data_IF_582138958492
#
_entry.id   IF_582138958492
#
_cell.length_a   1.000
_cell.length_b   1.000
_cell.length_c   1.000
_cell.angle_alpha   90.00
_cell.angle_beta   90.00
_cell.angle_gamma   90.00
#
_symmetry.space_group_name_H-M   'P 1'
#
loop_
_entity.id
_entity.type
_entity.pdbx_description
1 polymer ?
#
# COMPACT_ATOMS: atom_id res chain seq x y z
N UNK A 1 25.83 -43.83 -66.91
CA UNK A 1 25.41 -42.12 -67.10
C UNK A 1 25.56 -41.39 -65.89
N UNK A 2 25.93 -40.63 -65.55
CA UNK A 2 26.57 -38.89 -66.45
C UNK A 2 25.68 -38.01 -65.74
N UNK A 3 26.04 -37.36 -64.67
CA UNK A 3 27.16 -35.80 -65.11
C UNK A 3 26.85 -35.24 -63.67
N UNK A 4 27.21 -34.58 -62.81
CA UNK A 4 28.48 -33.38 -63.09
C UNK A 4 27.59 -32.31 -61.91
N UNK A 5 28.74 -32.58 -60.67
CA UNK A 5 29.51 -31.42 -60.19
C UNK A 5 28.94 -29.67 -60.67
N UNK A 6 28.78 -29.16 -59.70
CA UNK A 6 29.61 -27.36 -59.23
C UNK A 6 29.01 -27.17 -57.70
N UNK A 7 30.78 -27.19 -57.55
CA UNK A 7 30.62 -26.40 -56.28
C UNK A 7 30.51 -24.78 -56.53
N UNK A 8 30.26 -24.71 -54.97
CA UNK A 8 31.04 -23.22 -54.75
C UNK A 8 30.68 -22.71 -53.36
N UNK A 9 32.19 -22.64 -52.88
CA UNK A 9 32.18 -21.77 -51.89
C UNK A 9 31.59 -20.34 -51.94
N UNK A 10 31.39 -20.08 -50.29
CA UNK A 10 31.32 -18.75 -49.86
C UNK A 10 31.70 -18.84 -48.14
N UNK A 11 32.92 -18.32 -47.79
CA UNK A 11 33.80 -18.24 -46.93
C UNK A 11 33.02 -16.39 -46.76
N UNK A 12 32.22 -16.67 -46.18
CA UNK A 12 31.77 -15.50 -44.90
C UNK A 12 32.42 -15.35 -43.81
N UNK A 13 33.70 -14.41 -44.29
CA UNK A 13 34.49 -13.44 -42.98
C UNK A 13 33.65 -12.74 -41.96
N UNK A 14 34.32 -13.01 -40.83
CA UNK A 14 33.77 -12.44 -39.73
C UNK A 14 34.57 -10.92 -39.96
N UNK A 15 33.75 -9.97 -39.65
CA UNK A 15 34.18 -8.62 -39.85
C UNK A 15 34.37 -8.21 -38.40
N UNK A 16 35.68 -7.55 -38.07
CA UNK A 16 35.92 -7.00 -36.61
C UNK A 16 34.99 -5.50 -36.43
N UNK A 17 34.56 -5.89 -34.95
CA UNK A 17 33.92 -4.66 -34.59
C UNK A 17 34.69 -3.59 -34.29
N UNK A 18 34.85 -2.62 -35.11
CA UNK A 18 35.80 -1.49 -35.00
C UNK A 18 35.51 -0.62 -34.22
N UNK A 19 36.59 0.19 -33.45
CA UNK A 19 36.66 1.27 -32.61
C UNK A 19 35.61 2.54 -32.58
N UNK A 20 34.34 2.64 -33.44
CA UNK A 20 33.93 3.86 -34.00
C UNK A 20 32.31 3.48 -33.06
N UNK A 21 32.26 2.17 -32.36
CA UNK A 21 31.49 2.32 -32.09
C UNK A 21 31.47 2.87 -30.59
N UNK A 22 32.72 2.46 -29.80
CA UNK A 22 32.98 3.14 -28.58
C UNK A 22 33.07 4.66 -28.28
N UNK A 23 33.21 5.56 -29.07
CA UNK A 23 32.70 6.82 -29.17
C UNK A 23 32.02 7.77 -29.06
N UNK A 24 31.17 6.78 -29.91
CA UNK A 24 29.44 7.13 -29.75
C UNK A 24 28.72 7.10 -28.46
N UNK A 25 28.98 5.93 -27.73
CA UNK A 25 28.05 5.83 -26.40
C UNK A 25 28.60 6.95 -25.78
N UNK A 26 29.33 7.36 -25.69
CA UNK A 26 29.96 8.63 -24.91
C UNK A 26 28.96 9.85 -24.44
N UNK A 27 28.29 10.40 -26.05
CA UNK A 27 27.30 11.57 -26.46
C UNK A 27 26.10 10.87 -26.10
N UNK A 28 25.34 9.86 -25.78
CA UNK A 28 24.22 9.21 -25.73
C UNK A 28 23.97 9.21 -24.07
N UNK A 29 25.26 9.14 -23.35
CA UNK A 29 25.41 8.95 -22.04
C UNK A 29 24.99 10.45 -21.32
N UNK A 30 25.79 11.54 -22.09
CA UNK A 30 25.10 12.81 -21.98
C UNK A 30 23.99 13.14 -22.27
N UNK A 31 23.00 12.50 -23.20
CA UNK A 31 22.32 12.93 -23.50
C UNK A 31 20.76 12.19 -22.39
N UNK A 32 21.53 11.27 -22.20
CA UNK A 32 20.63 10.45 -21.09
C UNK A 32 20.35 11.20 -19.66
N UNK A 33 21.99 11.35 -19.15
CA UNK A 33 21.45 12.84 -18.31
C UNK A 33 20.52 13.54 -18.16
N UNK A 34 20.50 14.17 -19.58
CA UNK A 34 19.66 15.48 -19.65
C UNK A 34 18.41 14.73 -19.71
N UNK A 35 18.07 14.08 -19.98
CA UNK A 35 16.80 12.94 -20.08
C UNK A 35 16.12 12.54 -19.36
N UNK A 36 17.22 12.26 -18.32
CA UNK A 36 16.40 11.33 -16.84
C UNK A 36 16.09 12.92 -16.11
N UNK A 37 17.21 13.76 -15.95
CA UNK A 37 16.60 14.83 -15.21
C UNK A 37 15.87 15.75 -15.61
N UNK A 38 15.05 15.67 -17.11
CA UNK A 38 13.77 16.10 -17.42
C UNK A 38 12.70 14.85 -16.76
N UNK A 39 12.67 13.50 -17.16
CA UNK A 39 11.80 12.51 -16.20
C UNK A 39 11.70 12.88 -14.94
N UNK A 40 13.09 13.24 -14.75
CA UNK A 40 12.53 13.05 -12.60
C UNK A 40 12.08 14.35 -12.42
N UNK A 41 12.03 15.69 -13.27
CA UNK A 41 10.90 16.88 -12.94
C UNK A 41 9.83 16.26 -13.49
N UNK A 42 9.36 16.00 -14.63
CA UNK A 42 8.32 15.88 -15.10
C UNK A 42 7.02 14.46 -14.51
N UNK A 43 8.01 13.47 -13.86
CA UNK A 43 7.69 12.62 -13.34
C UNK A 43 7.02 12.62 -11.62
N UNK A 44 7.72 13.12 -11.68
CA UNK A 44 8.62 13.59 -9.83
C UNK A 44 9.54 11.96 -9.27
N UNK A 45 9.86 12.72 -7.98
CA UNK A 45 11.14 12.02 -7.45
C UNK A 45 10.92 10.89 -7.01
N UNK A 46 9.52 10.67 -6.49
CA UNK A 46 9.27 9.32 -6.31
C UNK A 46 9.38 8.24 -7.38
N UNK A 47 8.37 8.40 -8.14
CA UNK A 47 8.21 7.51 -9.63
C UNK A 47 9.51 7.12 -10.61
N UNK A 48 10.09 8.84 -10.44
CA UNK A 48 11.59 8.95 -11.01
C UNK A 48 12.55 7.15 -10.54
N UNK A 49 12.34 7.61 -8.90
CA UNK A 49 13.33 6.85 -7.92
C UNK A 49 12.85 4.97 -8.22
N UNK A 50 11.81 4.81 -8.52
CA UNK A 50 11.22 3.42 -8.05
C UNK A 50 11.39 2.86 -10.01
N UNK A 51 11.25 3.61 -10.86
CA UNK A 51 10.83 3.05 -12.09
C UNK A 51 12.11 3.29 -13.30
N UNK A 52 12.66 4.71 -13.49
CA UNK A 52 13.71 4.96 -14.38
C UNK A 52 14.77 5.14 -14.22
N UNK A 53 15.43 4.99 -12.32
CA UNK A 53 16.36 5.15 -12.10
C UNK A 53 17.55 4.29 -11.89
N UNK A 54 16.65 2.44 -12.69
CA UNK A 54 17.59 1.01 -12.91
C UNK A 54 17.46 1.15 -14.12
N UNK A 55 17.14 2.31 -15.10
CA UNK A 55 17.17 1.99 -16.67
C UNK A 55 18.46 2.20 -16.97
N UNK A 56 19.27 1.56 -17.85
CA UNK A 56 19.98 1.59 -18.10
C UNK A 56 20.79 1.86 -19.95
N UNK A 57 21.40 2.79 -20.45
CA UNK A 57 21.41 2.78 -21.65
C UNK A 57 22.20 1.33 -22.33
N UNK A 58 21.53 0.59 -23.44
CA UNK A 58 21.75 -0.56 -24.42
C UNK A 58 22.05 0.03 -25.78
N UNK A 59 22.45 -0.54 -26.57
CA UNK A 59 23.12 -0.47 -28.29
C UNK A 59 21.25 0.48 -28.62
N UNK A 60 22.42 1.50 -29.41
CA UNK A 60 21.69 2.25 -30.85
C UNK A 60 21.63 1.72 -32.06
N UNK A 61 20.56 1.91 -32.72
CA UNK A 61 20.72 1.35 -34.18
C UNK A 61 20.73 2.42 -35.05
N UNK A 62 21.54 2.82 -35.69
CA UNK A 62 21.57 3.91 -36.76
C UNK A 62 20.51 4.04 -37.72
N UNK A 63 20.15 2.91 -38.45
CA UNK A 63 19.80 2.57 -39.67
C UNK A 63 18.05 2.66 -39.34
N UNK A 64 17.49 2.60 -37.86
CA UNK A 64 16.10 2.15 -37.53
C UNK A 64 16.10 3.31 -36.80
N UNK A 65 16.59 3.86 -35.73
CA UNK A 65 16.93 5.37 -35.13
C UNK A 65 16.35 4.48 -33.76
N UNK A 66 16.61 3.45 -33.46
CA UNK A 66 16.28 2.22 -32.19
C UNK A 66 17.19 2.20 -31.23
N UNK A 67 16.77 3.65 -30.17
CA UNK A 67 17.62 3.04 -29.08
C UNK A 67 17.11 1.88 -28.04
N UNK A 68 17.98 0.89 -27.79
CA UNK A 68 17.93 -0.38 -26.55
C UNK A 68 18.04 0.68 -25.09
N UNK A 69 16.81 0.01 -24.32
CA UNK A 69 16.62 0.67 -22.69
C UNK A 69 17.06 -0.53 -21.69
N UNK A 70 17.62 -1.01 -21.44
CA UNK A 70 17.92 -2.04 -20.82
C UNK A 70 17.71 -2.07 -18.46
N UNK A 71 16.80 -2.82 -18.31
CA UNK A 71 16.29 -2.92 -17.10
C UNK A 71 16.63 -4.26 -16.01
N UNK A 72 16.82 -4.09 -14.97
CA UNK A 72 16.91 -4.93 -13.85
C UNK A 72 15.58 -6.35 -14.10
N UNK A 73 14.90 -6.24 -15.08
CA UNK A 73 13.92 -7.61 -14.62
C UNK A 73 12.76 -7.17 -15.99
N UNK A 74 12.07 -8.30 -16.36
CA UNK A 74 10.99 -8.39 -17.59
C UNK A 74 10.11 -7.67 -17.39
N UNK A 75 9.83 -7.51 -15.92
CA UNK A 75 8.68 -6.87 -15.35
C UNK A 75 8.80 -5.56 -15.33
N UNK A 76 10.33 -4.68 -14.64
CA UNK A 76 10.31 -3.82 -15.33
C UNK A 76 10.85 -3.13 -16.65
N UNK A 77 10.85 -3.59 -17.62
CA UNK A 77 10.82 -3.58 -18.88
C UNK A 77 9.48 -3.38 -19.46
N UNK A 78 8.68 -4.69 -19.00
CA UNK A 78 6.98 -4.49 -19.84
C UNK A 78 6.35 -2.71 -18.82
N UNK A 79 6.33 -2.54 -18.08
CA UNK A 79 6.23 -1.69 -16.99
C UNK A 79 6.30 -0.62 -17.52
N UNK A 80 7.45 -0.22 -17.80
CA UNK A 80 8.12 1.29 -18.35
C UNK A 80 7.32 1.38 -19.79
N UNK A 81 7.85 0.28 -20.05
CA UNK A 81 7.20 0.59 -21.56
C UNK A 81 5.67 0.25 -21.97
N UNK A 82 4.69 0.07 -21.19
CA UNK A 82 3.27 0.34 -20.81
C UNK A 82 2.91 1.32 -20.66
N UNK A 83 3.82 2.05 -19.64
CA UNK A 83 3.18 3.16 -19.07
C UNK A 83 4.00 4.82 -19.24
N UNK A 84 5.33 4.22 -19.86
CA UNK A 84 6.52 5.29 -19.82
C UNK A 84 7.19 5.58 -21.01
N UNK A 85 6.55 4.52 -21.99
CA UNK A 85 7.68 4.18 -23.33
C UNK A 85 7.26 6.53 -23.89
N UNK A 86 6.18 6.64 -24.58
CA UNK A 86 5.73 7.90 -25.09
C UNK A 86 6.45 9.10 -24.62
N UNK A 87 6.54 9.03 -22.82
CA UNK A 87 7.08 10.30 -21.96
C UNK A 87 8.75 10.40 -22.28
N UNK A 88 8.88 9.09 -22.32
CA UNK A 88 10.50 8.55 -22.34
C UNK A 88 11.01 9.35 -23.66
N UNK A 89 10.41 8.66 -24.95
CA UNK A 89 10.23 8.95 -26.06
C UNK A 89 10.20 10.59 -26.78
N UNK A 90 9.28 11.46 -25.98
CA UNK A 90 9.17 12.59 -26.26
C UNK A 90 9.99 13.22 -25.50
N UNK A 91 11.23 12.59 -24.06
CA UNK A 91 11.95 13.71 -23.46
C UNK A 91 13.40 13.26 -24.37
N UNK A 92 13.60 12.20 -25.15
CA UNK A 92 14.71 11.83 -26.13
C UNK A 92 14.27 12.48 -27.13
N UNK A 93 13.04 12.72 -27.90
CA UNK A 93 13.43 14.18 -29.42
C UNK A 93 13.37 14.90 -28.85
N UNK A 94 13.45 15.31 -27.89
CA UNK A 94 13.93 16.91 -27.82
C UNK A 94 15.36 17.36 -26.91
N UNK A 95 16.43 15.92 -27.37
CA UNK A 95 17.49 16.44 -26.30
C UNK A 95 18.81 15.54 -27.45
N UNK A 96 17.58 14.56 -28.14
CA UNK A 96 18.39 13.81 -29.72
C UNK A 96 17.98 13.53 -30.40
N UNK A 97 17.08 14.17 -31.65
CA UNK A 97 16.32 13.67 -33.01
C UNK A 97 16.65 12.63 -33.48
N UNK A 98 17.89 11.75 -33.73
CA UNK A 98 18.06 10.90 -33.81
C UNK A 98 17.63 9.41 -33.17
N UNK A 99 17.11 10.00 -31.88
CA UNK A 99 16.25 8.54 -31.57
C UNK A 99 14.63 8.41 -32.11
N UNK A 100 14.62 7.72 -32.61
CA UNK A 100 12.97 7.60 -32.95
C UNK A 100 11.96 6.78 -32.26
N UNK A 101 12.84 5.43 -32.12
CA UNK A 101 12.20 4.58 -31.86
C UNK A 101 13.18 3.51 -30.05
N UNK A 102 12.03 3.68 -29.00
CA UNK A 102 12.52 3.07 -28.09
C UNK A 102 12.09 1.36 -28.01
N UNK A 103 13.18 0.98 -27.88
CA UNK A 103 13.07 -0.92 -27.05
C UNK A 103 13.77 -1.10 -26.39
N UNK A 104 12.44 -1.42 -24.90
CA UNK A 104 13.20 -1.34 -23.72
C UNK A 104 13.06 -2.75 -23.28
N UNK A 105 14.20 -3.58 -22.46
CA UNK A 105 14.36 -4.61 -22.41
C UNK A 105 15.00 -5.08 -21.10
N UNK A 106 14.84 -6.47 -20.06
CA UNK A 106 15.83 -6.74 -19.44
C UNK A 106 16.76 -6.93 -19.62
N UNK A 107 17.92 -6.81 -18.57
CA UNK A 107 19.90 -7.09 -18.99
C UNK A 107 19.48 -8.73 -18.84
N UNK A 108 19.99 -9.57 -20.17
CA UNK A 108 20.20 -10.83 -20.04
C UNK A 108 21.41 -11.02 -18.81
N UNK A 109 20.68 -11.81 -17.82
CA UNK A 109 21.40 -12.17 -16.81
C UNK A 109 22.48 -13.00 -16.68
N UNK A 110 24.02 -12.46 -16.74
CA UNK A 110 24.98 -13.86 -16.71
C UNK A 110 24.74 -14.62 -16.02
N UNK A 111 24.40 -16.02 -15.92
CA UNK A 111 24.26 -17.00 -15.18
C UNK A 111 25.11 -17.96 -16.43
N UNK A 112 26.70 -17.70 -15.68
CA UNK A 112 27.77 -18.22 -16.12
C UNK A 112 27.51 -19.84 -15.56
N UNK A 113 26.98 -20.86 -16.90
CA UNK A 113 27.35 -22.14 -16.55
C UNK A 113 28.48 -22.43 -17.04
N UNK A 114 29.21 -23.20 -15.79
CA UNK A 114 30.75 -23.97 -16.15
C UNK A 114 29.57 -25.18 -16.50
N UNK A 115 30.88 -25.52 -17.99
CA UNK A 115 30.12 -26.75 -18.29
C UNK A 115 31.40 -27.54 -17.81
N UNK A 116 30.99 -28.65 -17.22
CA UNK A 116 31.92 -29.40 -16.68
C UNK A 116 31.34 -30.93 -17.83
N UNK A 117 32.43 -30.58 -18.85
CA UNK A 117 32.14 -32.07 -19.91
C UNK A 117 32.41 -33.38 -18.89
N UNK A 118 31.73 -34.11 -19.06
CA UNK A 118 31.64 -35.73 -19.34
C UNK A 118 30.95 -36.87 -20.13
N UNK A 119 31.73 -37.33 -20.59
CA UNK A 119 31.28 -38.81 -21.69
C UNK A 119 30.47 -39.26 -21.06
N UNK A 120 29.43 -40.24 -21.64
CA UNK A 120 28.36 -41.18 -22.11
C UNK A 120 27.08 -41.18 -21.80
N UNK A 121 26.42 -41.76 -22.96
CA UNK A 121 25.00 -42.23 -23.31
C UNK A 121 25.01 -44.04 -22.10
N UNK A 122 23.96 -44.27 -21.74
CA UNK A 122 22.74 -44.34 -22.36
C UNK A 122 21.06 -44.03 -21.93
N UNK A 123 20.69 -43.78 -23.04
CA UNK A 123 19.01 -43.53 -23.30
C UNK A 123 18.09 -44.96 -22.48
N UNK A 124 17.35 -44.13 -21.61
CA UNK A 124 15.84 -44.85 -21.02
C UNK A 124 15.62 -44.64 -19.73
N UNK A 125 14.96 -43.72 -19.08
CA UNK A 125 13.62 -43.22 -18.68
C UNK A 125 13.20 -41.83 -18.38
N UNK A 126 12.04 -41.55 -19.50
CA UNK A 126 11.23 -40.10 -19.60
C UNK A 126 10.53 -40.78 -18.41
N UNK A 127 10.71 -40.66 -17.30
CA UNK A 127 9.41 -40.56 -16.43
C UNK A 127 9.65 -40.10 -15.08
N UNK A 128 9.16 -38.74 -14.59
CA UNK A 128 9.04 -38.22 -13.43
C UNK A 128 10.54 -37.33 -13.47
N UNK A 129 11.07 -36.31 -13.75
CA UNK A 129 10.99 -34.79 -13.28
C UNK A 129 10.37 -34.19 -12.56
N UNK A 130 9.68 -34.73 -11.36
CA UNK A 130 9.62 -33.68 -10.24
C UNK A 130 10.24 -33.28 -9.85
N UNK A 131 10.73 -31.91 -10.48
CA UNK A 131 11.28 -30.86 -10.02
C UNK A 131 10.91 -30.59 -8.25
N UNK A 132 11.99 -31.00 -7.52
CA UNK A 132 11.61 -30.43 -6.02
C UNK A 132 11.91 -29.25 -6.19
N UNK A 133 10.44 -28.48 -6.24
CA UNK A 133 10.49 -27.19 -6.25
C UNK A 133 11.15 -27.16 -4.87
N UNK A 134 12.21 -26.39 -4.34
CA UNK A 134 12.68 -25.97 -2.91
C UNK A 134 11.47 -24.65 -2.14
N UNK A 135 11.07 -25.67 -1.28
CA UNK A 135 9.85 -24.52 -0.70
C UNK A 135 10.17 -23.41 -0.74
N UNK A 136 9.27 -22.56 -1.67
CA UNK A 136 9.01 -21.36 -2.04
C UNK A 136 8.65 -20.88 -0.84
N UNK A 137 9.53 -20.62 0.31
CA UNK A 137 9.14 -19.54 1.59
C UNK A 137 8.95 -18.02 1.40
N UNK A 138 8.03 -17.45 1.58
CA UNK A 138 7.51 -16.60 0.97
C UNK A 138 9.17 -15.32 2.23
N UNK A 139 9.55 -14.14 1.66
CA UNK A 139 9.87 -13.31 2.18
C UNK A 139 9.44 -12.80 3.06
N UNK A 140 9.24 -13.94 5.02
CA UNK A 140 8.55 -13.34 5.64
C UNK A 140 9.37 -12.29 6.37
N UNK A 141 8.47 -11.25 6.63
CA UNK A 141 9.78 -9.90 7.67
C UNK A 141 9.56 -11.04 9.34
N UNK A 142 11.03 -10.86 9.50
CA UNK A 142 11.77 -11.54 10.83
C UNK A 142 10.73 -11.09 11.80
N UNK A 143 10.67 -9.63 11.73
CA UNK A 143 10.42 -8.84 12.47
C UNK A 143 8.77 -9.27 12.97
N UNK A 144 7.83 -9.34 12.46
CA UNK A 144 6.33 -9.45 12.09
C UNK A 144 6.26 -10.80 12.97
N UNK A 145 6.02 -11.23 14.17
CA UNK A 145 5.85 -12.15 14.79
C UNK A 145 4.65 -12.02 15.88
N UNK A 146 4.42 -13.29 16.61
CA UNK A 146 3.11 -13.04 17.72
C UNK A 146 4.18 -12.41 19.08
N UNK A 147 5.28 -12.82 18.98
CA UNK A 147 5.96 -12.42 19.95
C UNK A 147 6.17 -10.28 20.02
N UNK A 148 6.20 -10.05 18.68
CA UNK A 148 6.28 -8.42 18.64
C UNK A 148 5.27 -8.04 18.29
N UNK A 149 3.74 -8.76 18.47
CA UNK A 149 2.55 -8.19 17.95
C UNK A 149 2.10 -7.52 19.72
N UNK A 150 2.06 -6.48 20.30
CA UNK A 150 1.56 -5.97 21.37
C UNK A 150 -0.37 -6.69 20.82
N UNK A 151 -0.62 -7.06 22.20
CA UNK A 151 -2.05 -7.21 22.82
C UNK A 151 -2.53 -6.00 23.01
N UNK A 152 -4.15 -6.16 23.00
CA UNK A 152 -4.97 -4.78 23.67
C UNK A 152 -6.35 -5.24 23.23
N UNK A 153 -6.73 -5.01 24.15
CA UNK A 153 -8.40 -5.29 23.87
C UNK A 153 -9.33 -4.87 22.51
N UNK A 154 -8.46 -4.14 21.98
CA UNK A 154 -9.09 -3.49 20.54
C UNK A 154 -8.48 -4.40 19.44
N UNK A 155 -7.66 -5.31 19.69
CA UNK A 155 -6.98 -6.50 18.59
C UNK A 155 -7.26 -7.91 19.19
N UNK A 156 -7.70 -8.30 20.58
CA UNK A 156 -7.39 -9.89 21.03
C UNK A 156 -7.90 -10.46 20.59
N UNK A 157 -9.22 -10.27 19.54
CA UNK A 157 -9.94 -11.28 19.22
C UNK A 157 -9.25 -12.12 17.88
N UNK A 158 -8.75 -10.70 16.95
CA UNK A 158 -7.65 -11.10 15.53
C UNK A 158 -6.56 -11.66 16.19
N UNK A 159 -5.91 -11.57 17.41
CA UNK A 159 -4.38 -12.21 17.04
C UNK A 159 -4.99 -13.45 18.16
N UNK A 160 -5.81 -13.80 18.59
CA UNK A 160 -6.76 -15.24 19.05
C UNK A 160 -6.79 -16.27 17.87
N UNK A 161 -7.46 -15.53 17.28
CA UNK A 161 -8.29 -16.12 15.95
C UNK A 161 -6.58 -16.55 15.12
N UNK A 162 -6.09 -15.53 14.78
CA UNK A 162 -4.65 -15.81 14.23
C UNK A 162 -3.46 -17.16 14.86
N UNK A 163 -3.95 -17.00 15.97
CA UNK A 163 -2.66 -17.81 16.76
C UNK A 163 -3.33 -19.40 16.30
N UNK A 164 -4.40 -19.65 16.65
CA UNK A 164 -5.77 -20.72 16.18
C UNK A 164 -5.58 -21.50 14.80
N UNK A 165 -5.57 -20.41 13.86
CA UNK A 165 -5.24 -20.68 12.77
C UNK A 165 -3.66 -21.42 12.46
N UNK A 166 -2.83 -20.67 13.32
CA UNK A 166 -1.14 -20.87 12.97
C UNK A 166 -1.11 -22.74 13.80
N UNK A 167 -1.55 -22.81 14.97
CA UNK A 167 -1.64 -23.66 16.03
C UNK A 167 -1.96 -24.86 15.64
N UNK A 168 -3.28 -24.90 15.28
CA UNK A 168 -4.26 -26.21 14.96
C UNK A 168 -4.18 -26.89 13.81
N UNK A 169 -4.47 -28.40 13.92
CA UNK A 169 -4.06 -29.18 12.91
C UNK A 169 -4.55 -28.87 11.76
N UNK A 170 -5.86 -28.85 12.06
CA UNK A 170 -7.10 -28.58 10.87
C UNK A 170 -7.59 -26.89 11.73
N UNK A 171 -7.56 -26.36 10.60
CA UNK A 171 -8.30 -25.14 11.10
C UNK A 171 -9.63 -25.01 11.40
N UNK A 172 -10.35 -24.47 12.68
CA UNK A 172 -11.20 -24.30 13.66
C UNK A 172 -12.47 -23.12 12.99
N UNK A 173 -11.96 -22.89 11.74
CA UNK A 173 -12.82 -21.49 10.89
C UNK A 173 -11.31 -21.10 9.76
N UNK A 174 -12.29 -21.33 8.69
CA UNK A 174 -11.46 -21.37 6.92
C UNK A 174 -12.27 -20.41 6.56
N UNK A 175 -12.16 -19.39 5.65
CA UNK A 175 -10.97 -18.79 5.81
C UNK A 175 -10.94 -17.71 7.30
N UNK A 176 -9.84 -17.27 7.24
CA UNK A 176 -9.53 -16.20 8.50
C UNK A 176 -9.47 -14.66 7.48
N UNK A 177 -10.58 -14.30 8.09
CA UNK A 177 -10.57 -13.10 7.10
C UNK A 177 -10.25 -11.47 8.33
N UNK A 178 -9.19 -10.99 7.76
CA UNK A 178 -8.83 -9.83 9.08
C UNK A 178 -9.21 -8.58 8.50
N UNK A 179 -10.21 -8.36 9.33
CA UNK A 179 -10.76 -6.67 8.81
C UNK A 179 -10.22 -5.78 9.85
N UNK A 180 -9.52 -4.19 9.19
CA UNK A 180 -8.78 -3.37 9.58
C UNK A 180 -8.72 -2.26 8.83
N UNK A 181 -8.89 -0.82 8.99
CA UNK A 181 -8.36 0.00 8.39
C UNK A 181 -6.50 -0.18 8.55
N UNK A 182 -6.17 0.74 7.43
CA UNK A 182 -4.88 0.81 6.84
C UNK A 182 -3.79 1.29 8.25
N UNK A 183 -2.82 -0.17 8.50
CA UNK A 183 -1.88 0.44 9.61
C UNK A 183 -2.01 -0.06 10.99
N UNK A 184 -3.51 -0.70 10.91
CA UNK A 184 -4.05 -1.26 12.22
C UNK A 184 -3.27 -2.86 12.45
N UNK A 185 -2.31 -3.09 11.66
CA UNK A 185 -1.05 -4.25 12.04
C UNK A 185 -1.66 -5.66 11.37
N UNK A 186 -2.77 -5.31 10.63
CA UNK A 186 -3.40 -6.84 9.84
C UNK A 186 -2.17 -7.29 8.86
N UNK A 187 -1.15 -6.83 8.42
CA UNK A 187 -0.05 -7.73 7.83
C UNK A 187 0.89 -7.81 8.39
N UNK A 188 0.82 -7.80 9.54
CA UNK A 188 1.74 -8.18 10.70
C UNK A 188 1.01 -9.59 11.48
N UNK A 189 -0.14 -9.33 12.10
CA UNK A 189 -0.62 -10.81 11.67
C UNK A 189 -0.56 -11.69 10.81
N UNK A 190 -0.48 -11.23 9.56
CA UNK A 190 -0.76 -11.94 8.47
C UNK A 190 0.76 -13.33 8.63
N UNK A 191 2.22 -12.00 8.73
CA UNK A 191 3.76 -12.57 9.16
C UNK A 191 3.83 -13.21 10.06
N UNK A 192 2.69 -12.90 11.39
CA UNK A 192 2.96 -14.05 12.61
C UNK A 192 2.12 -15.25 12.39
N UNK A 193 1.27 -15.33 11.35
CA UNK A 193 0.62 -16.57 11.11
C UNK A 193 1.79 -17.59 10.53
N UNK A 194 2.48 -16.97 9.21
CA UNK A 194 2.97 -17.39 8.46
C UNK A 194 4.20 -17.82 9.27
N UNK A 195 5.19 -17.28 9.99
CA UNK A 195 6.21 -17.90 11.01
C UNK A 195 5.87 -18.70 12.08
N UNK A 196 5.20 -18.39 12.87
CA UNK A 196 3.81 -19.43 13.69
C UNK A 196 3.80 -21.10 13.00
N UNK A 197 3.22 -20.89 12.03
CA UNK A 197 2.80 -22.30 11.39
C UNK A 197 4.26 -22.98 10.50
N UNK A 198 5.34 -22.19 10.35
CA UNK A 198 6.45 -22.87 9.39
C UNK A 198 7.28 -23.38 10.72
N UNK A 199 7.03 -22.74 11.86
CA UNK A 199 8.14 -22.80 12.96
C UNK A 199 7.19 -24.58 13.93
N UNK A 200 6.26 -25.13 13.44
CA UNK A 200 5.34 -26.38 13.52
C UNK A 200 5.64 -26.99 12.54
N UNK A 201 4.93 -26.89 11.22
CA UNK A 201 5.58 -27.40 9.96
C UNK A 201 6.49 -27.00 8.97
N UNK A 202 7.79 -27.27 9.43
CA UNK A 202 9.11 -27.07 8.58
C UNK A 202 9.07 -27.38 6.97
N UNK A 203 8.39 -28.04 6.95
CA UNK A 203 7.81 -28.80 5.22
C UNK A 203 6.94 -28.07 4.66
N UNK A 204 5.90 -27.00 5.19
CA UNK A 204 4.92 -26.23 4.74
C UNK A 204 5.43 -25.67 3.61
N UNK A 205 4.54 -25.35 2.48
CA UNK A 205 4.46 -24.40 1.52
C UNK A 205 3.43 -22.94 1.91
N UNK A 206 3.87 -22.01 2.31
CA UNK A 206 3.69 -20.68 2.84
C UNK A 206 3.48 -19.83 1.61
N UNK A 207 2.63 -18.74 1.01
CA UNK A 207 2.64 -18.03 0.32
C UNK A 207 1.83 -17.17 0.64
N UNK A 208 2.54 -15.70 0.91
CA UNK A 208 1.94 -14.46 1.24
C UNK A 208 2.09 -13.49 0.11
N UNK A 209 1.28 -12.85 -0.38
CA UNK A 209 1.35 -11.83 -1.66
C UNK A 209 -0.03 -10.68 -1.05
N UNK A 210 -0.10 -9.88 -2.08
CA UNK A 210 -0.81 -8.80 -2.09
C UNK A 210 -2.29 -9.22 -2.86
N UNK A 211 -3.07 -8.69 -3.35
CA UNK A 211 -4.35 -8.89 -4.20
C UNK A 211 -3.50 -8.25 -4.98
N UNK A 212 -2.79 -7.09 -5.15
CA UNK A 212 -2.44 -6.64 -6.77
C UNK A 212 -1.11 -7.42 -6.87
N UNK A 213 -0.59 -7.97 -6.40
CA UNK A 213 0.42 -9.16 -6.74
C UNK A 213 0.02 -10.20 -7.38
N UNK A 214 -1.14 -10.62 -6.67
CA UNK A 214 -1.61 -12.01 -7.10
C UNK A 214 -2.20 -11.56 -8.63
N UNK A 215 -2.75 -10.27 -9.07
CA UNK A 215 -3.31 -9.77 -10.01
C UNK A 215 -2.12 -9.36 -11.04
N UNK A 216 -0.93 -9.15 -10.81
CA UNK A 216 -0.21 -8.79 -11.79
C UNK A 216 0.66 -10.16 -12.08
N UNK A 217 0.76 -11.22 -11.12
CA UNK A 217 1.06 -12.56 -11.50
C UNK A 217 0.20 -13.39 -12.65
N UNK A 218 -0.99 -13.49 -12.19
CA UNK A 218 -1.97 -13.71 -12.92
C UNK A 218 -2.29 -13.25 -14.11
N UNK A 219 -2.12 -11.81 -14.72
CA UNK A 219 -2.09 -11.42 -15.75
C UNK A 219 -1.32 -11.38 -16.93
N UNK A 220 -0.22 -11.30 -16.17
CA UNK A 220 1.40 -12.35 -16.53
C UNK A 220 1.79 -13.90 -16.86
N UNK A 221 1.31 -14.89 -16.22
CA UNK A 221 0.96 -16.27 -16.42
C UNK A 221 0.08 -15.96 -17.36
N UNK A 222 -1.44 -15.32 -17.84
CA UNK A 222 -2.43 -15.01 -19.05
C UNK A 222 -1.50 -15.02 -20.56
N UNK A 223 -0.89 -13.91 -20.43
CA UNK A 223 0.81 -12.91 -21.44
C UNK A 223 1.27 -13.63 -22.10
N UNK A 224 1.63 -14.96 -21.10
CA UNK A 224 2.92 -15.95 -21.27
C UNK A 224 1.82 -17.04 -21.63
N UNK A 225 0.68 -17.31 -21.63
CA UNK A 225 0.23 -18.50 -21.26
C UNK A 225 0.53 -19.78 -21.01
N UNK A 226 1.00 -19.45 -18.85
CA UNK A 226 1.40 -19.91 -18.39
C UNK A 226 0.26 -20.41 -16.93
N UNK A 227 -0.78 -20.00 -17.52
CA UNK A 227 -1.63 -19.84 -16.63
C UNK A 227 -2.26 -21.42 -15.29
N UNK A 228 -1.54 -22.40 -16.33
CA UNK A 228 -1.77 -23.89 -15.57
C UNK A 228 -0.70 -23.58 -14.73
N UNK A 229 0.08 -23.35 -14.83
CA UNK A 229 1.46 -23.16 -13.76
C UNK A 229 1.18 -22.12 -12.22
N UNK A 230 0.84 -20.86 -12.72
CA UNK A 230 -0.05 -20.32 -11.56
C UNK A 230 -0.64 -20.88 -10.94
N UNK A 231 -1.93 -21.15 -11.32
CA UNK A 231 -3.08 -22.75 -10.82
C UNK A 231 -2.63 -23.27 -9.78
N UNK A 232 -1.47 -24.08 -10.67
CA UNK A 232 -0.70 -25.08 -9.72
C UNK A 232 0.23 -24.62 -8.58
N UNK A 233 0.88 -24.02 -8.57
CA UNK A 233 1.28 -22.89 -7.66
C UNK A 233 0.74 -22.51 -6.68
N UNK A 234 -0.55 -21.85 -6.73
CA UNK A 234 -1.32 -21.66 -5.96
C UNK A 234 -2.11 -22.68 -5.19
N UNK A 235 -2.50 -23.51 -5.69
CA UNK A 235 -3.07 -24.96 -5.47
C UNK A 235 -1.86 -25.84 -4.81
N UNK A 236 -1.07 -25.62 -4.64
CA UNK A 236 0.16 -26.38 -3.77
C UNK A 236 0.33 -26.35 -2.61
N UNK A 237 0.31 -25.24 -2.01
CA UNK A 237 0.63 -24.32 -1.00
C UNK A 237 -0.07 -24.71 0.19
N UNK A 238 -0.12 -24.93 1.60
CA UNK A 238 -0.45 -25.26 2.80
C UNK A 238 -1.41 -24.14 3.21
N UNK A 239 -0.67 -23.17 2.84
CA UNK A 239 -1.14 -21.46 3.66
C UNK A 239 -1.56 -20.64 2.63
N UNK A 240 -2.39 -20.40 2.31
CA UNK A 240 -2.14 -18.87 1.23
C UNK A 240 -3.13 -18.05 1.75
N UNK A 241 -2.13 -16.82 2.04
CA UNK A 241 -2.24 -15.37 2.59
C UNK A 241 -2.08 -14.06 1.57
N UNK A 242 -3.67 -13.60 1.07
CA UNK A 242 -3.89 -12.31 0.15
C UNK A 242 -3.98 -11.62 1.37
N UNK A 243 -3.12 -10.10 1.09
CA UNK A 243 -3.01 -8.64 1.49
C UNK A 243 -4.23 -7.97 0.25
N UNK A 244 -4.72 -6.87 1.45
CA UNK A 244 -5.70 -6.34 0.29
C UNK A 244 -6.11 -6.32 -0.41
N UNK A 245 -7.15 -7.55 -0.21
CA UNK A 245 -7.99 -8.08 -1.18
C UNK A 245 -8.90 -6.62 -1.95
N UNK A 246 -9.03 -5.70 -1.09
CA UNK A 246 -9.72 -4.70 -1.65
C UNK A 246 -9.40 -3.63 -3.24
N UNK A 247 -7.78 -4.22 -3.49
CA UNK A 247 -7.36 -4.26 -5.06
C UNK A 247 -7.60 -5.04 -6.09
N UNK A 248 -8.55 -5.95 -5.97
CA UNK A 248 -9.52 -6.74 -7.24
C UNK A 248 -10.72 -6.52 -7.13
N UNK A 249 -11.46 -5.00 -6.87
CA UNK A 249 -12.64 -4.67 -7.04
C UNK A 249 -12.44 -4.10 -8.41
N UNK A 250 -13.51 -4.36 -9.09
CA UNK A 250 -13.81 -4.44 -10.56
C UNK A 250 -13.12 -4.64 -11.32
N UNK A 251 -11.86 -5.86 -11.05
CA UNK A 251 -11.27 -6.72 -12.03
C UNK A 251 -12.03 -8.25 -12.42
N UNK A 252 -13.22 -8.51 -13.03
CA UNK A 252 -13.93 -9.40 -13.35
C UNK A 252 -13.25 -10.83 -13.23
N UNK A 253 -12.05 -10.67 -14.12
CA UNK A 253 -11.00 -12.20 -15.05
C UNK A 253 -10.82 -12.43 -13.74
N UNK A 254 -10.11 -11.82 -12.89
CA UNK A 254 -9.17 -11.82 -11.55
C UNK A 254 -9.76 -11.89 -10.38
N UNK A 255 -11.24 -11.38 -9.91
CA UNK A 255 -12.11 -12.35 -9.54
C UNK A 255 -12.54 -13.10 -9.68
N UNK A 256 -12.65 -14.29 -11.27
CA UNK A 256 -13.11 -15.10 -11.23
C UNK A 256 -12.10 -16.24 -11.01
N UNK A 257 -10.85 -16.07 -11.28
CA UNK A 257 -9.74 -16.84 -10.65
C UNK A 257 -9.52 -16.99 -9.19
N UNK A 258 -9.50 -16.25 -8.76
CA UNK A 258 -9.69 -15.64 -7.35
C UNK A 258 -10.22 -16.55 -6.99
N UNK A 259 -11.54 -16.29 -6.95
CA UNK A 259 -13.06 -17.55 -6.69
C UNK A 259 -12.30 -18.90 -6.67
N UNK A 260 -12.09 -19.68 -7.92
CA UNK A 260 -11.43 -20.58 -8.10
C UNK A 260 -10.08 -21.15 -7.04
N UNK A 261 -9.37 -19.99 -6.58
CA UNK A 261 -8.24 -20.53 -5.79
C UNK A 261 -8.93 -20.45 -4.54
N UNK A 262 -9.93 -20.03 -4.18
CA UNK A 262 -10.70 -19.70 -2.81
C UNK A 262 -11.05 -21.37 -2.75
N UNK A 263 -11.79 -21.93 -3.98
CA UNK A 263 -12.76 -23.12 -3.91
C UNK A 263 -11.67 -23.89 -3.75
N UNK A 264 -10.68 -23.97 -4.34
CA UNK A 264 -9.94 -24.94 -4.31
C UNK A 264 -8.60 -25.30 -2.93
N UNK A 265 -8.20 -24.43 -2.51
CA UNK A 265 -7.91 -24.40 -1.10
C UNK A 265 -8.58 -24.67 0.18
N UNK A 266 -10.09 -24.37 -0.33
CA UNK A 266 -10.91 -24.46 0.97
C UNK A 266 -11.24 -26.21 0.91
N UNK A 267 -11.60 -26.50 -0.27
CA UNK A 267 -11.85 -27.84 -0.47
C UNK A 267 -10.83 -28.61 -0.55
N UNK A 268 -9.17 -28.48 0.05
CA UNK A 268 -8.38 -29.52 0.35
C UNK A 268 -8.18 -29.51 1.57
N UNK A 269 -9.17 -28.63 2.23
CA UNK A 269 -8.97 -28.37 3.18
C UNK A 269 -7.22 -27.36 3.90
N UNK A 270 -6.76 -27.05 3.13
CA UNK A 270 -5.84 -25.82 3.10
C UNK A 270 -6.30 -24.53 3.78
N UNK A 271 -5.63 -23.83 4.84
CA UNK A 271 -5.38 -22.98 5.32
C UNK A 271 -5.23 -21.37 4.12
N UNK A 272 -6.45 -20.53 4.20
CA UNK A 272 -6.62 -19.72 3.61
C UNK A 272 -7.16 -18.10 4.64
N UNK A 273 -6.27 -17.17 4.74
CA UNK A 273 -6.08 -16.15 5.17
C UNK A 273 -6.23 -14.89 4.33
N UNK A 274 -7.47 -14.07 4.83
CA UNK A 274 -7.34 -12.76 3.99
C UNK A 274 -7.70 -11.46 4.87
N UNK A 275 -6.83 -10.95 4.00
CA UNK A 275 -6.58 -9.52 4.99
C UNK A 275 -7.76 -8.24 3.77
N UNK A 276 -8.15 -7.02 4.84
CA UNK A 276 -8.97 -5.81 3.73
C UNK A 276 -8.92 -5.20 4.72
N UNK A 277 -9.49 -4.17 4.24
CA UNK A 277 -9.77 -2.46 5.24
C UNK A 277 -11.14 -2.36 5.45
N UNK A 278 -11.34 -3.23 5.51
CA UNK A 278 -13.14 -3.78 5.51
C UNK A 278 -13.81 -4.64 5.25
N UNK A 279 -15.03 -4.78 5.89
CA UNK A 279 -16.14 -5.90 5.97
C UNK A 279 -16.18 -6.42 4.76
N UNK A 280 -15.92 -7.55 4.30
CA UNK A 280 -16.73 -8.32 2.89
C UNK A 280 -17.58 -7.85 2.16
N UNK A 281 -18.89 -7.30 3.18
CA UNK A 281 -20.26 -7.02 2.85
C UNK A 281 -19.62 -5.24 2.40
N UNK A 282 -18.86 -4.68 2.94
CA UNK A 282 -18.72 -3.52 2.31
C UNK A 282 -17.83 -3.53 1.37
N UNK A 283 -17.33 -4.31 0.68
CA UNK A 283 -16.39 -4.75 -0.70
C UNK A 283 -17.56 -4.49 -2.09
N UNK A 284 -18.06 -3.31 -2.45
CA UNK A 284 -18.24 -2.98 -3.51
C UNK A 284 -18.08 -3.42 -4.51
N UNK A 285 -18.35 -3.93 -5.30
CA UNK A 285 -17.80 -4.34 -6.94
C UNK A 285 -17.20 -5.17 -6.80
N UNK A 286 -17.31 -6.20 -5.43
CA UNK A 286 -16.43 -8.19 -5.59
C UNK A 286 -17.75 -8.74 -6.15
N UNK A 287 -17.70 -9.79 -6.53
CA UNK A 287 -18.33 -10.88 -6.82
C UNK A 287 -19.54 -11.19 -5.67
N UNK A 288 -20.44 -11.75 -5.55
CA UNK A 288 -20.96 -12.24 -4.19
C UNK A 288 -20.38 -13.25 -3.71
N UNK A 289 -19.97 -14.13 -4.50
CA UNK A 289 -19.85 -15.72 -4.27
C UNK A 289 -18.24 -15.36 -3.54
N UNK A 290 -17.62 -14.57 -3.82
CA UNK A 290 -16.07 -13.84 -2.98
C UNK A 290 -16.15 -14.11 -1.90
N UNK A 291 -17.99 -13.17 -1.37
CA UNK A 291 -18.20 -12.44 -0.65
C UNK A 291 -18.60 -13.79 0.49
N UNK A 292 -19.28 -14.49 0.06
CA UNK A 292 -20.02 -15.25 0.76
C UNK A 292 -18.73 -16.44 1.10
N UNK A 293 -18.01 -16.69 0.33
CA UNK A 293 -16.92 -17.89 0.56
C UNK A 293 -15.97 -17.37 1.91
N UNK A 294 -15.48 -15.73 1.37
CA UNK A 294 -15.02 -14.54 2.83
C UNK A 294 -15.43 -14.56 4.11
N UNK A 295 -16.62 -14.70 4.09
CA UNK A 295 -17.77 -14.24 5.15
C UNK A 295 -17.96 -15.64 5.82
N UNK A 296 -18.01 -16.96 5.43
CA UNK A 296 -18.19 -18.45 5.74
C UNK A 296 -16.99 -18.81 6.85
N UNK A 297 -15.69 -18.49 6.95
CA UNK A 297 -15.08 -18.39 8.31
C UNK A 297 -15.45 -17.18 8.97
N UNK A 298 -13.99 -16.81 9.99
CA UNK A 298 -14.34 -16.03 10.61
C UNK A 298 -13.70 -14.42 10.68
N UNK A 299 -14.86 -13.49 10.76
CA UNK A 299 -14.29 -12.19 10.30
C UNK A 299 -13.65 -11.48 11.49
N UNK A 300 -12.70 -11.23 11.70
CA UNK A 300 -11.91 -10.73 12.68
C UNK A 300 -11.80 -9.41 12.55
N UNK A 301 -11.89 -8.28 13.49
CA UNK A 301 -11.94 -6.69 13.85
C UNK A 301 -10.66 -6.50 14.37
N UNK A 302 -9.59 -5.62 13.64
CA UNK A 302 -8.83 -4.76 14.36
C UNK A 302 -9.19 -3.74 14.80
N UNK A 303 -9.91 -2.97 15.59
CA UNK A 303 -10.36 -1.79 16.24
C UNK A 303 -8.58 -1.10 16.22
N UNK A 304 -9.09 0.32 16.21
CA UNK A 304 -8.30 1.78 16.19
C UNK A 304 -7.31 1.17 17.39
N UNK A 305 -6.16 1.30 17.74
CA UNK A 305 -5.89 1.09 18.91
C UNK A 305 -6.27 2.23 20.63
N UNK A 306 -6.42 1.68 21.54
CA UNK A 306 -6.49 2.20 22.25
C UNK A 306 -5.18 3.39 23.09
N UNK A 307 -5.38 4.14 24.06
CA UNK A 307 -4.33 4.72 24.44
C UNK A 307 -3.50 3.79 25.18
N UNK A 308 -3.83 3.19 25.65
CA UNK A 308 -2.92 2.14 26.58
C UNK A 308 -2.34 1.30 25.66
N UNK A 309 -2.93 0.55 24.71
CA UNK A 309 -2.32 -0.16 23.58
C UNK A 309 -1.25 0.89 22.41
N UNK A 310 -1.16 2.02 22.20
CA UNK A 310 -0.73 3.06 21.70
C UNK A 310 0.61 3.11 22.38
N UNK A 311 0.93 3.12 23.61
CA UNK A 311 1.64 3.42 24.50
C UNK A 311 2.70 2.02 24.81
N UNK A 312 1.81 1.01 24.95
CA UNK A 312 2.31 -0.68 24.80
C UNK A 312 3.35 -0.55 24.12
N UNK A 313 2.59 -0.17 22.88
CA UNK A 313 3.65 -0.55 21.35
C UNK A 313 4.65 0.46 21.10
N UNK A 314 4.49 1.48 21.77
CA UNK A 314 5.89 2.61 21.82
C UNK A 314 6.33 2.49 22.38
N UNK A 315 6.83 1.46 24.01
CA UNK A 315 7.44 0.87 25.07
C UNK A 315 8.09 -0.52 23.98
N UNK A 316 7.17 -1.03 23.58
CA UNK A 316 7.92 -2.50 22.99
C UNK A 316 9.07 -2.47 21.90
N UNK A 317 8.42 -1.13 21.19
CA UNK A 317 9.33 -0.55 20.25
C UNK A 317 10.89 -0.41 20.66
N UNK A 318 10.78 0.53 21.82
CA UNK A 318 12.25 1.53 22.04
C UNK A 318 12.35 0.02 22.44
N UNK A 319 12.09 -0.73 23.42
CA UNK A 319 12.81 -2.13 23.97
C UNK A 319 13.49 -3.00 22.84
N UNK A 320 13.28 -2.89 21.35
CA UNK A 320 13.93 -3.13 20.24
C UNK A 320 15.05 -2.40 19.84
N UNK A 321 15.10 -0.84 20.26
CA UNK A 321 15.40 -0.56 20.38
C UNK A 321 17.05 0.23 21.30
N UNK A 322 17.89 -0.13 22.06
CA UNK A 322 18.70 0.09 23.34
C UNK A 322 19.23 1.46 22.95
N UNK A 323 19.88 2.16 21.93
CA UNK A 323 21.05 2.98 21.98
C UNK A 323 19.41 4.13 21.84
N UNK A 324 18.82 4.07 21.82
CA UNK A 324 17.15 5.39 21.78
C UNK A 324 16.67 5.58 23.03
N UNK A 325 17.13 6.99 23.60
CA UNK A 325 16.96 7.39 24.71
C UNK A 325 15.30 8.50 24.62
N UNK A 326 14.19 7.54 25.03
CA UNK A 326 12.95 8.69 24.60
C UNK A 326 12.50 8.33 26.13
N UNK A 327 11.83 9.87 26.91
CA UNK A 327 11.83 9.69 27.99
C UNK A 327 10.36 9.83 27.94
N UNK A 328 9.55 9.43 29.15
CA UNK A 328 8.04 8.88 29.70
C UNK A 328 6.59 10.49 28.79
N UNK A 329 7.48 11.37 29.08
CA UNK A 329 6.53 11.97 28.53
C UNK A 329 6.28 12.69 27.11
N UNK A 330 7.51 12.01 26.19
CA UNK A 330 7.72 12.02 24.87
C UNK A 330 6.62 10.39 24.73
N UNK A 331 7.18 9.84 25.01
CA UNK A 331 5.53 8.56 25.20
C UNK A 331 4.67 9.14 24.99
N UNK A 332 4.16 9.30 26.46
CA UNK A 332 2.79 10.33 26.54
C UNK A 332 2.36 10.41 25.32
N UNK A 333 2.85 11.89 25.09
CA UNK A 333 2.77 12.68 23.85
C UNK A 333 2.41 12.19 22.87
N UNK A 334 3.23 11.48 22.24
CA UNK A 334 3.25 10.63 20.89
C UNK A 334 1.75 9.78 21.33
N UNK A 335 1.09 8.66 21.58
CA UNK A 335 0.23 7.86 22.23
C UNK A 335 -0.90 8.97 22.33
N UNK A 336 -1.19 9.98 22.87
CA UNK A 336 -2.25 10.75 23.26
C UNK A 336 -2.21 11.83 21.43
N UNK A 337 -1.37 12.31 21.16
CA UNK A 337 -1.54 12.94 19.82
C UNK A 337 -1.87 12.26 18.06
N UNK A 338 -1.07 11.41 18.34
CA UNK A 338 -0.69 10.48 17.01
C UNK A 338 -1.92 8.94 17.10
N UNK A 339 -3.27 9.24 16.98
CA UNK A 339 -4.31 8.35 17.35
C UNK A 339 -4.78 7.89 15.96
N UNK A 340 -4.46 7.82 15.01
CA UNK A 340 -4.80 7.69 13.43
C UNK A 340 -4.86 6.05 12.93
N UNK A 341 -2.93 5.73 13.36
CA UNK A 341 -2.87 4.24 13.19
C UNK A 341 -1.65 4.27 13.96
N UNK A 342 -1.15 2.74 14.25
CA UNK A 342 0.00 2.26 14.22
C UNK A 342 0.83 2.67 13.63
N UNK A 343 0.78 3.03 11.89
CA UNK A 343 2.11 2.87 11.44
C UNK A 343 2.75 4.28 11.55
N UNK A 344 1.40 5.05 11.24
CA UNK A 344 2.07 7.04 11.79
C UNK A 344 2.84 7.02 13.11
N UNK A 345 2.26 5.89 14.01
CA UNK A 345 2.34 6.48 15.34
C UNK A 345 4.20 6.32 15.75
N UNK A 346 4.53 4.54 15.09
CA UNK A 346 5.70 3.99 14.74
C UNK A 346 6.95 5.10 14.00
N UNK A 347 6.20 5.53 12.32
CA UNK A 347 6.78 6.12 11.71
C UNK A 347 7.28 7.61 12.44
N UNK A 348 6.44 8.30 13.79
CA UNK A 348 6.72 9.38 14.41
C UNK A 348 8.10 9.21 15.24
N UNK A 349 7.67 8.21 15.83
CA UNK A 349 9.00 7.47 17.01
C UNK A 349 10.51 7.26 15.81
N UNK A 350 10.12 6.86 15.16
CA UNK A 350 11.49 6.22 14.39
C UNK A 350 12.09 7.56 13.77
N UNK A 351 10.92 8.87 13.36
CA UNK A 351 11.59 10.17 12.64
C UNK A 351 12.08 10.71 14.06
N UNK A 352 11.63 10.93 14.77
CA UNK A 352 12.68 11.36 16.23
C UNK A 352 13.96 10.94 16.49
N UNK A 353 13.62 9.03 16.27
CA UNK A 353 15.05 8.84 17.18
C UNK A 353 16.45 9.09 16.19
N UNK A 354 15.61 8.83 14.67
CA UNK A 354 16.76 9.15 13.82
C UNK A 354 17.15 10.22 13.60
N UNK A 355 16.58 11.49 14.08
CA UNK A 355 16.69 13.07 13.68
C UNK A 355 18.08 13.47 15.43
N UNK A 356 17.46 12.48 16.28
CA UNK A 356 18.48 12.35 17.85
C UNK A 356 19.74 12.00 16.98
N UNK A 357 19.33 10.51 16.50
CA UNK A 357 20.92 9.91 16.37
C UNK A 357 22.09 10.84 14.72
N UNK A 358 21.37 11.59 14.21
CA UNK A 358 22.09 12.54 13.14
C UNK A 358 22.54 13.89 13.81
N UNK A 359 21.80 14.33 14.53
CA UNK A 359 21.69 15.67 15.32
C UNK A 359 22.69 15.78 16.84
N UNK A 360 22.58 14.42 17.28
CA UNK A 360 22.67 14.42 18.50
C UNK A 360 22.76 15.22 19.77
N UNK A 361 21.00 15.66 19.24
CA UNK A 361 20.28 16.29 20.13
C UNK A 361 19.60 15.35 21.33
N UNK A 362 19.51 15.71 22.68
CA UNK A 362 18.73 15.08 23.32
C UNK A 362 16.59 15.04 22.63
N UNK A 363 16.04 13.57 22.78
CA UNK A 363 14.41 13.87 22.33
C UNK A 363 13.68 14.42 23.42
N UNK A 364 13.07 15.74 23.14
CA UNK A 364 12.60 16.17 23.86
C UNK A 364 10.87 16.46 23.43
N UNK A 365 9.97 16.76 24.39
CA UNK A 365 8.86 17.18 23.88
C UNK A 365 8.44 18.60 22.79
N UNK A 366 9.35 18.92 23.04
CA UNK A 366 9.34 20.62 22.09
C UNK A 366 10.11 19.71 21.18
N UNK A 367 11.40 19.15 20.69
CA UNK A 367 11.78 18.78 19.29
C UNK A 367 10.42 17.80 18.98
N UNK A 368 9.88 16.91 19.32
CA UNK A 368 8.90 16.16 18.97
C UNK A 368 7.64 16.80 18.25
N UNK A 369 7.18 18.25 19.49
CA UNK A 369 6.38 19.31 18.89
C UNK A 369 6.68 19.64 17.14
N UNK A 370 7.55 20.02 17.00
CA UNK A 370 8.59 20.43 16.03
C UNK A 370 8.75 19.44 15.05
N UNK A 371 9.48 18.53 14.73
CA UNK A 371 9.92 17.28 14.02
C UNK A 371 8.37 16.74 13.58
N UNK A 372 7.61 16.47 14.28
CA UNK A 372 5.87 15.61 13.56
C UNK A 372 5.30 16.76 13.16
N UNK A 373 5.15 18.13 13.30
CA UNK A 373 4.17 19.14 12.69
C UNK A 373 3.18 18.59 11.69
N UNK A 374 3.70 18.16 10.72
CA UNK A 374 2.78 17.50 9.31
C UNK A 374 2.07 15.99 9.62
N UNK A 375 2.94 15.58 10.64
CA UNK A 375 1.88 13.95 11.09
C UNK A 375 0.64 14.36 12.14
N UNK A 376 1.15 15.22 13.43
CA UNK A 376 0.20 16.03 14.39
C UNK A 376 -0.56 16.80 13.20
N UNK A 377 -0.53 17.69 12.49
CA UNK A 377 -1.75 18.44 11.65
C UNK A 377 -2.55 17.71 10.83
N UNK A 378 -1.65 16.15 10.42
CA UNK A 378 -3.10 15.10 10.07
C UNK A 378 -4.06 14.18 10.96
N UNK A 379 -3.04 13.95 12.03
CA UNK A 379 -3.51 13.57 12.72
C UNK A 379 -4.88 14.07 13.89
N UNK A 380 -4.58 15.48 13.87
CA UNK A 380 -5.77 16.20 14.28
C UNK A 380 -7.28 15.66 13.67
N UNK A 381 -8.09 15.26 14.45
CA UNK A 381 -9.49 15.12 14.03
C UNK A 381 -10.21 16.41 13.01
N UNK A 382 -10.08 15.48 11.64
CA UNK A 382 -10.98 16.72 10.98
C UNK A 382 -12.55 16.25 11.24
N UNK A 383 -13.12 17.14 11.89
CA UNK A 383 -14.25 17.44 12.51
C UNK A 383 -15.35 17.64 11.00
N UNK A 384 -16.05 17.16 11.03
CA UNK A 384 -17.14 17.06 9.91
C UNK A 384 -18.53 17.78 10.61
N UNK A 385 -18.60 18.88 9.18
CA UNK A 385 -20.01 19.95 9.65
C UNK A 385 -21.14 18.40 9.76
N UNK A 386 -21.39 17.69 9.73
CA UNK A 386 -22.18 16.15 9.90
C UNK A 386 -22.25 15.88 11.03
N UNK A 387 -20.84 16.10 11.85
CA UNK A 387 -20.74 15.67 13.58
C UNK A 387 -21.07 16.82 14.08
N UNK A 388 -20.60 17.80 13.62
CA UNK A 388 -21.13 19.28 14.30
C UNK A 388 -22.37 19.73 14.48
N UNK A 389 -22.77 19.25 13.38
CA UNK A 389 -24.43 19.43 13.08
C UNK A 389 -25.29 18.42 14.24
N UNK A 390 -24.99 16.78 14.45
CA UNK A 390 -24.99 16.31 15.59
C UNK A 390 -25.48 16.65 16.49
N UNK A 391 -23.67 16.78 17.09
CA UNK A 391 -23.35 17.06 18.41
C UNK A 391 -24.52 18.40 18.94
N UNK A 392 -24.50 19.36 17.90
CA UNK A 392 -25.72 20.78 18.08
C UNK A 392 -27.16 20.35 18.31
N UNK A 393 -27.52 19.17 17.50
CA UNK A 393 -28.94 18.84 17.86
C UNK A 393 -29.17 18.06 19.37
N UNK A 394 -27.98 17.20 19.13
CA UNK A 394 -28.32 16.92 20.55
C UNK A 394 -28.10 17.78 21.89
N UNK A 395 -27.04 18.57 21.46
CA UNK A 395 -27.30 19.37 23.07
C UNK A 395 -28.46 20.03 23.23
N UNK A 396 -28.75 20.66 22.31
CA UNK A 396 -30.02 21.55 22.25
C UNK A 396 -31.48 20.71 21.92
N UNK A 397 -31.04 19.58 21.82
CA UNK A 397 -32.12 18.53 21.93
C UNK A 397 -33.30 18.93 21.07
N UNK A 398 -33.01 19.01 19.50
CA UNK A 398 -33.74 19.33 17.97
C UNK A 398 -33.23 18.28 16.91
N UNK A 399 -34.09 18.28 16.06
CA UNK A 399 -34.07 17.27 15.01
C UNK A 399 -33.12 17.87 14.32
N UNK A 400 -32.18 16.92 13.72
CA UNK A 400 -31.68 17.10 12.91
C UNK A 400 -32.00 17.77 11.50
N UNK A 401 -33.19 17.41 10.67
CA UNK A 401 -33.86 18.37 10.05
C UNK A 401 -33.91 19.42 9.92
N UNK A 402 -34.04 19.89 11.00
CA UNK A 402 -34.36 21.87 11.43
C UNK A 402 -32.85 22.19 11.13
N UNK A 403 -31.79 21.74 11.02
CA UNK A 403 -30.69 22.36 11.02
C UNK A 403 -30.52 22.87 9.11
N UNK A 404 -31.26 22.30 8.06
CA UNK A 404 -31.36 22.30 7.22
C UNK A 404 -33.19 22.96 6.80
N UNK A 405 -33.65 23.19 7.78
CA UNK A 405 -35.22 23.65 7.40
C UNK A 405 -35.33 25.31 7.16
N UNK A 406 -35.97 25.57 6.26
CA UNK A 406 -36.76 27.13 6.47
C UNK A 406 -37.40 27.75 7.59
N UNK A 407 -37.67 27.12 8.90
CA UNK A 407 -38.01 27.24 9.94
C UNK A 407 -37.20 28.01 10.63
N UNK A 408 -37.92 29.43 11.36
CA UNK A 408 -37.30 30.56 11.62
C UNK A 408 -37.62 31.01 12.76
N UNK A 409 -38.05 30.11 13.99
CA UNK A 409 -37.76 30.28 15.10
C UNK A 409 -36.87 30.17 15.92
N UNK A 410 -36.77 30.93 17.24
CA UNK A 410 -35.70 31.27 17.86
C UNK A 410 -34.72 29.72 18.40
N UNK A 411 -35.77 29.15 19.14
CA UNK A 411 -35.40 27.59 19.54
C UNK A 411 -34.74 26.94 18.31
N UNK A 412 -34.78 27.09 17.08
CA UNK A 412 -34.58 26.16 15.79
C UNK A 412 -32.91 27.63 15.26
N UNK A 413 -33.63 28.29 14.96
CA UNK A 413 -31.94 29.38 14.51
C UNK A 413 -31.01 29.44 15.31
N UNK A 414 -31.10 29.83 16.46
CA UNK A 414 -29.76 29.97 17.04
C UNK A 414 -28.93 28.97 17.24
N UNK A 415 -29.92 27.21 17.72
CA UNK A 415 -28.51 26.05 17.34
C UNK A 415 -27.80 26.51 15.92
N UNK A 416 -28.39 26.53 14.96
CA UNK A 416 -28.15 26.68 13.75
C UNK A 416 -27.24 27.68 13.67
N UNK A 417 -27.81 28.74 13.94
CA UNK A 417 -25.87 29.69 14.37
C UNK A 417 -24.93 28.95 15.17
N UNK A 418 -25.02 28.53 16.03
CA UNK A 418 -23.89 28.12 16.82
C UNK A 418 -23.24 27.13 16.22
N UNK A 419 -24.23 26.01 15.57
CA UNK A 419 -23.33 24.65 13.81
C UNK A 419 -22.91 25.20 13.14
N UNK A 420 -23.19 26.63 12.77
CA UNK A 420 -22.15 27.49 11.42
C UNK A 420 -21.22 28.19 11.95
N UNK A 421 -21.01 28.57 12.71
CA UNK A 421 -20.10 29.04 13.95
C UNK A 421 -19.29 28.17 14.44
N UNK A 422 -19.20 27.36 14.60
CA UNK A 422 -18.56 25.87 15.13
C UNK A 422 -18.22 25.17 13.77
N UNK A 423 -18.66 25.15 12.62
CA UNK A 423 -18.16 24.66 11.50
C UNK A 423 -17.27 25.88 10.69
N UNK A 424 -17.31 26.96 10.96
CA UNK A 424 -16.47 27.66 10.65
C UNK A 424 -14.92 27.54 11.55
N UNK A 425 -15.27 27.49 12.50
CA UNK A 425 -14.10 27.86 13.76
C UNK A 425 -13.39 26.17 13.55
N UNK A 426 -14.26 24.82 13.36
CA UNK A 426 -13.42 23.99 13.08
C UNK A 426 -13.21 22.90 12.47
N UNK A 427 -13.71 23.68 11.29
CA UNK A 427 -12.95 23.19 10.06
C UNK A 427 -12.77 24.37 9.12
N UNK A 428 -12.20 23.83 7.89
CA UNK A 428 -11.32 24.67 7.20
C UNK A 428 -12.24 24.76 5.62
N UNK A 429 -13.46 24.82 5.92
CA UNK A 429 -14.86 24.70 4.75
C UNK A 429 -14.75 26.24 4.65
N UNK A 430 -14.53 27.03 3.66
CA UNK A 430 -15.38 28.30 2.76
C UNK A 430 -17.22 28.34 3.66
N UNK A 431 -17.24 29.76 3.42
CA UNK A 431 -18.27 29.67 3.85
C UNK A 431 -19.47 29.57 2.98
N UNK A 432 -19.47 29.57 1.75
CA UNK A 432 -20.66 29.30 0.36
C UNK A 432 -20.43 27.50 0.87
N UNK A 433 -19.41 26.84 1.23
CA UNK A 433 -19.38 24.90 1.29
C UNK A 433 -20.63 24.69 2.58
N UNK A 434 -20.19 25.48 3.74
CA UNK A 434 -21.11 24.93 4.70
C UNK A 434 -22.14 25.67 4.58
N UNK A 435 -22.46 26.87 3.83
CA UNK A 435 -24.30 27.35 3.99
C UNK A 435 -24.72 26.31 2.79
N UNK A 436 -24.12 25.75 1.71
CA UNK A 436 -24.77 24.54 1.15
C UNK A 436 -24.96 23.23 2.25
N UNK A 437 -24.37 22.93 3.14
CA UNK A 437 -25.04 21.99 3.92
C UNK A 437 -26.03 22.28 5.37
N UNK A 438 -25.83 23.43 5.31
CA UNK A 438 -26.92 24.00 6.41
C UNK A 438 -28.46 24.22 5.21
N UNK A 439 -28.84 23.42 4.14
CA UNK A 439 -29.85 23.55 3.23
C UNK A 439 -29.88 24.67 1.89
N UNK A 440 -28.68 25.08 1.57
CA UNK A 440 -28.30 25.65 0.63
C UNK A 440 -28.36 27.27 0.78
N UNK A 441 -28.07 27.55 2.03
CA UNK A 441 -28.00 29.28 2.56
C UNK A 441 -26.92 29.61 1.92
N UNK A 442 -27.16 31.31 1.41
CA UNK A 442 -26.05 32.26 1.14
C UNK A 442 -25.07 32.04 1.98
N UNK A 443 -23.68 32.29 1.79
CA UNK A 443 -22.80 32.55 2.35
C UNK A 443 -22.78 34.07 3.18
N UNK A 444 -23.72 35.11 3.11
CA UNK A 444 -23.75 36.27 3.46
C UNK A 444 -24.40 35.58 4.56
N UNK A 445 -25.78 34.44 4.46
CA UNK A 445 -26.05 33.87 6.07
C UNK A 445 -25.46 33.62 6.96
N UNK A 446 -24.48 32.86 6.60
CA UNK A 446 -23.07 32.09 7.26
C UNK A 446 -22.25 33.35 7.97
N UNK A 447 -22.07 34.14 6.76
CA UNK A 447 -21.22 35.14 8.01
C UNK A 447 -22.35 35.64 8.70
N UNK A 448 -22.84 36.33 8.77
CA UNK A 448 -23.83 37.01 9.77
C UNK A 448 -24.24 35.80 10.84
N UNK A 449 -24.09 34.38 10.73
CA UNK A 449 -24.54 34.23 11.88
C UNK A 449 -23.27 33.61 12.51
N UNK A 450 -21.91 33.60 11.75
CA UNK A 450 -20.95 33.45 12.95
C UNK A 450 -20.53 34.68 13.11
N UNK A 451 -20.84 35.87 13.00
CA UNK A 451 -20.53 37.31 13.87
C UNK A 451 -21.04 37.65 14.65
N UNK A 452 -22.66 37.04 15.07
CA UNK A 452 -23.34 37.59 15.76
C UNK A 452 -23.06 35.96 16.91
N UNK A 453 -22.76 34.80 16.83
CA UNK A 453 -22.28 33.91 17.90
C UNK A 453 -21.18 34.49 18.49
N UNK A 454 -20.04 35.27 17.60
CA UNK A 454 -19.32 35.69 18.60
C UNK A 454 -19.27 37.18 19.36
N UNK A 455 -20.21 37.80 18.96
CA UNK A 455 -20.43 38.99 20.02
C UNK A 455 -21.66 38.59 20.88
N UNK A 456 -22.41 37.84 20.89
CA UNK A 456 -22.62 36.73 21.67
C UNK A 456 -22.22 36.18 22.90
N UNK A 457 -20.99 35.69 22.68
CA UNK A 457 -20.21 34.79 23.71
C UNK A 457 -19.50 35.97 24.04
N UNK A 458 -19.58 37.39 23.80
CA UNK A 458 -19.13 38.29 24.58
C UNK A 458 -19.89 39.05 25.62
N UNK A 459 -21.15 38.98 25.17
CA UNK A 459 -22.49 39.57 26.19
C UNK A 459 -23.05 38.72 26.78
N UNK A 460 -23.26 37.45 26.54
CA UNK A 460 -24.09 35.67 27.20
C UNK A 460 -23.11 35.09 27.61
N UNK A 461 -22.52 35.06 29.10
CA UNK A 461 -21.88 34.17 29.46
C UNK A 461 -22.71 32.37 29.61
N UNK A 462 -24.38 32.43 29.23
CA UNK A 462 -24.55 30.82 29.02
C UNK A 462 -24.13 30.64 27.83
N UNK A 463 -24.50 31.44 26.70
CA UNK A 463 -23.87 31.16 25.34
C UNK A 463 -22.44 30.52 25.25
N UNK A 464 -21.73 31.83 25.57
CA UNK A 464 -20.25 31.40 26.19
C UNK A 464 -20.41 29.90 26.52
N UNK A 465 -20.54 29.45 27.62
CA UNK A 465 -20.82 28.12 28.48
C UNK A 465 -21.04 26.89 27.23
N UNK A 466 -22.53 27.20 26.38
CA UNK A 466 -23.01 26.43 25.64
C UNK A 466 -22.09 26.16 24.47
N UNK A 467 -21.49 27.46 24.08
CA UNK A 467 -20.31 27.53 22.94
C UNK A 467 -18.89 26.18 23.59
N UNK A 468 -18.44 26.63 24.94
CA UNK A 468 -17.48 25.62 25.24
C UNK A 468 -17.53 24.78 25.30
N UNK A 469 -18.88 23.96 25.67
CA UNK A 469 -19.26 22.90 26.17
C UNK A 469 -19.24 21.87 24.88
N UNK A 470 -19.89 22.40 23.72
CA UNK A 470 -19.76 21.98 22.48
C UNK A 470 -18.57 21.82 21.76
N UNK A 471 -17.71 22.63 21.82
CA UNK A 471 -16.04 22.63 21.18
C UNK A 471 -15.55 21.39 22.32
N UNK A 472 -15.46 21.28 23.71
CA UNK A 472 -15.36 20.35 24.45
C UNK A 472 -15.78 18.68 23.93
N UNK A 473 -16.69 18.74 23.71
CA UNK A 473 -17.39 17.37 23.31
C UNK A 473 -16.84 17.30 21.81
N UNK A 474 -16.59 18.14 20.93
CA UNK A 474 -16.03 17.61 19.73
C UNK A 474 -15.01 17.24 19.33
N UNK A 475 -13.55 18.15 20.22
CA UNK A 475 -12.49 17.82 20.33
C UNK A 475 -12.38 16.40 21.09
N UNK A 476 -13.27 15.83 21.66
CA UNK A 476 -13.28 14.44 22.81
C UNK A 476 -13.34 13.18 21.57
#
# INVERSE_FOLDING_TARGET
MTLNEIASDETGAAMPVTDAAVTEMSGFEADWQNVTSRLRRDLGAQIYGQWIRSVVLGDFCKLTGTLELLTTSDFSASWISDHYADRIRLAWSSVNPAVRQLKIRSKPGTARVEMLQSNGVPERAAVAHIVEALPVRPALDPRLTFANFVRGQTNILAVTAAERVAAADRPLFNPLYLQAATGQGKTHLMHAIGHAYAAINPDAQILYMSAEKFMMEFVSAMRRKEVMEFKARLRAVDVLMIDDIQFIIGKVSTQEEFLHTIDAILGASKRLVVAADRAPQALDGVDQRILSRLSMGLVADIQPADLELRRAILVQRLANMPDAQVGEDVIDFLARTISRNVRELEGGLNKLIAYAQLTGKPITRTLAEEQLKDILSACRRRITIDEIQRAVCEYYRIDRSEMSSKRRARAVVRPRQVAMYLAKVMTPRSYPEIGRKFGGRDHSTVIHAVRLVEDLRRMDNDMDNDVRALLRQLES
#
